data_IF_960010760873
#
_entry.id   IF_960010760873
#
_cell.length_a   1.000
_cell.length_b   1.000
_cell.length_c   1.000
_cell.angle_alpha   90.00
_cell.angle_beta   90.00
_cell.angle_gamma   90.00
#
_symmetry.space_group_name_H-M   'P 1'
#
loop_
_entity.id
_entity.type
_entity.pdbx_description
1 polymer ?
#
# COMPACT_ATOMS: atom_id res chain seq x y z
N UNK A 1 -10.75 -2.18 -22.89
CA UNK A 1 -10.19 -0.81 -23.75
C UNK A 1 -10.87 0.39 -22.66
N UNK A 2 -11.76 0.34 -21.43
CA UNK A 2 -11.77 1.59 -21.41
C UNK A 2 -11.07 2.01 -20.38
N UNK A 3 -10.20 1.26 -19.56
CA UNK A 3 -9.13 1.68 -18.57
C UNK A 3 -7.94 2.28 -18.75
N UNK A 4 -7.74 1.68 -20.31
CA UNK A 4 -6.72 2.50 -20.41
C UNK A 4 -7.08 4.21 -21.36
N UNK A 5 -8.30 4.28 -21.65
CA UNK A 5 -8.82 5.23 -21.86
C UNK A 5 -9.28 6.26 -20.80
N UNK A 6 -9.36 5.39 -19.71
CA UNK A 6 -9.88 7.00 -18.29
C UNK A 6 -9.00 7.10 -17.87
N UNK A 7 -7.67 6.18 -17.98
CA UNK A 7 -5.82 6.52 -17.40
C UNK A 7 -5.45 7.44 -18.04
N UNK A 8 -5.77 7.17 -18.95
CA UNK A 8 -5.24 8.72 -20.17
C UNK A 8 -5.78 10.23 -20.10
N UNK A 9 -7.30 10.07 -20.03
CA UNK A 9 -7.55 11.16 -19.20
C UNK A 9 -7.24 11.83 -18.00
N UNK A 10 -6.89 11.37 -17.29
CA UNK A 10 -6.16 11.67 -15.86
C UNK A 10 -4.88 12.30 -16.33
N UNK A 11 -4.54 12.28 -17.12
CA UNK A 11 -3.28 12.98 -17.43
C UNK A 11 -3.27 14.26 -17.85
N UNK A 12 -2.53 15.21 -17.35
CA UNK A 12 -2.48 17.00 -17.48
C UNK A 12 -1.05 17.20 -18.78
N UNK A 13 -0.47 16.16 -19.27
CA UNK A 13 0.73 16.68 -20.18
C UNK A 13 0.38 15.40 -21.27
N UNK A 14 1.05 15.52 -22.57
CA UNK A 14 0.54 14.33 -23.42
C UNK A 14 1.67 13.51 -23.14
N UNK A 15 2.77 13.33 -22.36
CA UNK A 15 3.61 12.08 -22.13
C UNK A 15 2.88 11.37 -21.06
N UNK A 16 2.01 11.97 -19.92
CA UNK A 16 1.11 11.37 -19.70
C UNK A 16 0.36 10.75 -20.26
N UNK A 17 -0.49 11.16 -20.85
CA UNK A 17 -1.69 10.58 -22.11
C UNK A 17 -1.39 9.51 -22.72
N UNK A 18 0.33 9.70 -23.62
CA UNK A 18 0.34 8.77 -23.96
C UNK A 18 0.92 7.36 -22.99
N UNK A 19 1.62 7.79 -21.90
CA UNK A 19 1.87 6.39 -21.51
C UNK A 19 0.76 5.93 -20.42
N UNK A 20 -0.01 6.89 -20.30
CA UNK A 20 -1.69 6.47 -19.27
C UNK A 20 -1.95 4.95 -20.53
N UNK A 21 -2.53 5.90 -22.07
CA UNK A 21 -3.25 4.88 -23.55
C UNK A 21 -2.15 3.42 -23.11
N UNK A 22 -0.91 3.72 -23.22
CA UNK A 22 0.19 2.46 -23.78
C UNK A 22 0.81 1.73 -22.59
N UNK A 23 0.29 2.06 -21.41
CA UNK A 23 0.94 1.25 -20.06
C UNK A 23 1.08 0.01 -19.61
N UNK A 24 -0.33 -0.50 -20.34
CA UNK A 24 -0.82 -1.88 -20.17
C UNK A 24 -0.14 -2.71 -21.58
N UNK A 25 0.10 -1.91 -22.74
CA UNK A 25 0.25 -2.76 -24.08
C UNK A 25 1.52 -3.54 -24.65
N UNK A 26 2.39 -3.51 -23.34
CA UNK A 26 3.52 -4.64 -23.84
C UNK A 26 3.18 -5.87 -22.83
N UNK A 27 2.16 -5.61 -21.85
CA UNK A 27 1.67 -6.77 -20.76
C UNK A 27 0.71 -7.53 -21.43
N UNK A 28 0.24 -6.87 -22.38
CA UNK A 28 -1.31 -7.17 -22.87
C UNK A 28 -1.16 -7.80 -24.41
N UNK A 29 -0.06 -7.00 -24.78
CA UNK A 29 -0.18 -8.12 -26.56
C UNK A 29 1.15 -8.00 -26.82
N UNK A 30 1.48 -8.14 -28.63
CA UNK A 30 2.69 -8.46 -28.93
C UNK A 30 3.92 -7.13 -29.21
N UNK A 31 3.61 -6.45 -28.76
CA UNK A 31 3.98 -5.09 -28.88
C UNK A 31 5.72 -4.98 -28.11
N UNK A 32 6.62 -4.80 -28.53
CA UNK A 32 7.81 -4.65 -27.65
C UNK A 32 8.05 -3.00 -27.70
N UNK A 33 9.28 -2.92 -26.68
CA UNK A 33 9.31 -1.76 -25.99
C UNK A 33 10.45 -0.76 -27.36
N UNK A 34 10.66 -1.78 -28.56
CA UNK A 34 11.46 -1.05 -29.24
C UNK A 34 10.94 -1.21 -30.70
N UNK A 35 9.63 -1.78 -30.82
CA UNK A 35 8.92 -1.55 -31.75
C UNK A 35 7.90 -0.43 -31.45
N UNK A 36 7.65 -0.04 -30.52
CA UNK A 36 7.26 1.53 -30.15
C UNK A 36 8.44 2.25 -30.10
N UNK A 37 9.51 2.14 -29.39
CA UNK A 37 10.38 3.21 -29.99
C UNK A 37 10.83 4.00 -31.56
N UNK A 38 10.52 2.49 -32.63
CA UNK A 38 10.85 2.79 -34.11
C UNK A 38 9.47 3.27 -34.61
N UNK A 39 8.17 3.19 -33.65
CA UNK A 39 6.97 3.96 -34.14
C UNK A 39 7.25 5.32 -33.81
N UNK A 40 8.66 5.91 -33.24
CA UNK A 40 8.67 7.51 -32.76
C UNK A 40 8.38 8.02 -31.03
N UNK A 41 7.41 7.23 -30.59
CA UNK A 41 8.09 7.61 -29.26
C UNK A 41 9.17 8.19 -28.80
N UNK A 42 9.10 9.20 -27.95
CA UNK A 42 9.98 9.64 -27.44
C UNK A 42 10.90 8.91 -26.19
N UNK A 43 12.00 8.82 -26.21
CA UNK A 43 12.74 8.21 -25.28
C UNK A 43 12.25 8.24 -23.50
N UNK A 44 11.46 9.60 -23.47
CA UNK A 44 10.51 9.29 -22.11
C UNK A 44 9.81 8.85 -21.73
N UNK A 45 9.21 8.66 -22.87
CA UNK A 45 7.92 7.90 -22.71
C UNK A 45 8.08 6.29 -22.65
N UNK A 46 9.14 6.06 -23.66
CA UNK A 46 9.70 4.40 -24.01
C UNK A 46 9.84 4.11 -21.84
N UNK A 47 10.83 4.92 -21.78
CA UNK A 47 11.40 4.34 -20.48
C UNK A 47 10.80 4.46 -18.98
N UNK A 48 9.70 5.31 -19.39
CA UNK A 48 8.08 4.91 -18.50
C UNK A 48 7.73 4.27 -18.11
N UNK A 49 7.16 3.37 -20.09
CA UNK A 49 6.76 2.77 -20.08
C UNK A 49 7.85 1.31 -19.59
N UNK A 50 8.48 1.25 -19.83
CA UNK A 50 9.41 0.11 -19.17
C UNK A 50 9.20 0.25 -17.86
N UNK A 51 9.32 1.34 -16.94
CA UNK A 51 9.62 1.45 -15.38
C UNK A 51 7.84 0.98 -14.53
N UNK A 52 7.00 1.08 -16.12
CA UNK A 52 5.20 0.90 -15.40
C UNK A 52 4.80 -0.66 -15.93
N UNK A 53 5.65 -1.49 -17.00
CA UNK A 53 5.89 -2.88 -17.27
C UNK A 53 6.13 -3.82 -16.40
N UNK A 54 5.75 -4.70 -15.82
CA UNK A 54 6.23 -5.64 -15.01
C UNK A 54 7.00 -6.38 -15.78
N UNK A 55 8.41 -6.96 -15.21
CA UNK A 55 9.28 -7.68 -15.54
C UNK A 55 9.14 -8.98 -16.27
N UNK A 56 8.32 -9.34 -14.91
CA UNK A 56 7.85 -10.99 -15.15
C UNK A 56 6.73 -11.10 -14.30
N UNK A 57 5.54 -12.37 -14.55
CA UNK A 57 4.64 -12.53 -13.40
C UNK A 57 4.83 -12.43 -11.94
N UNK A 58 6.03 -12.97 -11.79
CA UNK A 58 7.03 -13.52 -10.35
C UNK A 58 7.72 -12.15 -9.55
N UNK A 59 7.59 -10.78 -10.55
CA UNK A 59 8.46 -10.01 -9.77
C UNK A 59 7.64 -9.17 -8.56
N UNK A 60 8.22 -9.52 -7.34
CA UNK A 60 7.68 -8.99 -6.31
C UNK A 60 7.02 -7.61 -6.51
N UNK A 61 5.62 -7.13 -5.83
CA UNK A 61 5.10 -5.83 -6.08
C UNK A 61 5.53 -5.04 -5.62
N UNK A 62 5.82 -5.25 -4.51
CA UNK A 62 7.12 -3.85 -3.96
C UNK A 62 8.16 -3.40 -4.74
N UNK A 63 8.68 -4.51 -4.93
CA UNK A 63 10.04 -4.22 -5.79
C UNK A 63 9.39 -3.35 -7.16
N UNK A 64 8.46 -3.73 -7.98
CA UNK A 64 8.07 -3.01 -9.04
C UNK A 64 7.36 -1.70 -9.02
N UNK A 65 7.03 -1.29 -7.67
CA UNK A 65 6.60 -0.20 -7.05
C UNK A 65 7.86 0.61 -6.49
N UNK A 66 8.66 0.00 -6.31
CA UNK A 66 9.96 0.68 -6.33
C UNK A 66 10.45 1.53 -7.47
N UNK A 67 10.29 0.46 -8.47
CA UNK A 67 10.91 0.54 -9.83
C UNK A 67 9.79 1.59 -10.10
N UNK A 68 8.72 2.29 -10.70
CA UNK A 68 8.09 2.66 -10.84
C UNK A 68 8.05 4.28 -10.19
N UNK A 69 8.77 4.23 -8.97
CA UNK A 69 9.00 5.33 -8.01
C UNK A 69 10.19 6.08 -8.64
N UNK A 70 10.72 5.45 -9.14
CA UNK A 70 12.85 6.05 -9.48
C UNK A 70 12.14 6.86 -11.00
N UNK A 71 10.72 6.49 -11.82
CA UNK A 71 11.05 7.73 -12.62
C UNK A 71 9.43 8.27 -12.47
N UNK A 72 9.72 9.19 -12.47
CA UNK A 72 8.86 10.30 -12.14
C UNK A 72 7.39 10.30 -12.72
N UNK A 73 7.75 10.44 -14.06
CA UNK A 73 6.36 10.02 -15.50
C UNK A 73 5.50 8.61 -14.92
N UNK A 74 6.34 7.31 -15.04
CA UNK A 74 5.77 6.34 -14.42
C UNK A 74 5.59 6.63 -13.27
N UNK A 75 5.77 6.83 -12.10
CA UNK A 75 5.16 7.55 -11.02
C UNK A 75 3.83 7.81 -10.96
N UNK A 76 3.52 9.18 -11.89
CA UNK A 76 2.40 9.74 -11.53
C UNK A 76 1.46 9.04 -12.70
N UNK A 77 1.83 8.48 -14.03
CA UNK A 77 0.56 7.58 -14.33
C UNK A 77 0.32 6.16 -13.64
N UNK A 78 1.12 5.54 -13.05
CA UNK A 78 0.70 4.52 -11.94
C UNK A 78 -0.26 5.26 -11.02
N UNK A 79 0.08 5.95 -10.31
CA UNK A 79 -1.01 7.12 -9.83
C UNK A 79 -2.25 7.29 -9.98
N UNK A 80 -2.36 6.92 -11.51
CA UNK A 80 -3.94 7.51 -12.44
C UNK A 80 -4.01 6.01 -12.33
N UNK A 81 -3.59 5.19 -12.68
CA UNK A 81 -3.73 3.31 -13.16
C UNK A 81 -4.53 2.91 -11.52
N UNK A 82 -3.57 3.19 -10.73
CA UNK A 82 -4.08 2.71 -9.27
C UNK A 82 -5.86 3.54 -8.66
N UNK A 83 -5.79 4.47 -9.13
CA UNK A 83 -7.00 5.15 -9.04
C UNK A 83 -8.16 5.09 -9.42
N UNK A 84 -7.79 4.69 -10.99
CA UNK A 84 -9.13 3.89 -11.93
C UNK A 84 -9.34 2.10 -11.00
N UNK A 85 -8.12 1.71 -11.10
CA UNK A 85 -8.47 0.36 -10.45
C UNK A 85 -8.87 0.49 -8.94
N UNK A 86 -9.10 1.51 -8.17
CA UNK A 86 -9.43 1.48 -6.91
C UNK A 86 -11.23 1.90 -6.75
N UNK A 87 -11.75 2.17 -8.20
CA UNK A 87 -13.11 2.78 -8.17
C UNK A 87 -13.96 1.83 -7.89
N UNK A 88 -14.49 1.63 -6.57
CA UNK A 88 -15.26 0.60 -6.22
C UNK A 88 -17.03 0.84 -6.82
N UNK A 89 -17.03 1.88 -7.08
CA UNK A 89 -18.36 2.16 -8.03
C UNK A 89 -18.91 1.22 -9.19
N UNK A 90 -17.64 0.67 -9.82
CA UNK A 90 -17.31 -0.46 -10.89
C UNK A 90 -18.18 -1.84 -10.26
N UNK A 91 -17.92 -2.05 -8.97
CA UNK A 91 -17.96 -3.04 -8.29
C UNK A 91 -19.27 -3.35 -8.09
N UNK A 92 -20.30 -4.36 -8.49
CA UNK A 92 -21.24 -4.76 -8.39
C UNK A 92 -21.57 -5.33 -7.11
N UNK A 93 -20.41 -6.00 -5.86
CA UNK A 93 -20.24 -6.30 -4.94
C UNK A 93 -18.59 -6.42 -4.65
N UNK A 94 -18.83 -6.53 -3.15
CA UNK A 94 -17.31 -6.15 -3.14
C UNK A 94 -16.50 -8.15 -2.57
N UNK A 95 -15.79 -8.72 -2.99
CA UNK A 95 -15.41 -9.35 -2.41
C UNK A 95 -14.05 -9.67 -1.67
N UNK A 96 -13.68 -10.64 -0.85
CA UNK A 96 -12.83 -10.79 -0.51
C UNK A 96 -11.51 -10.46 -0.89
N UNK A 97 -11.42 -11.49 -2.66
CA UNK A 97 -10.32 -10.83 -3.30
C UNK A 97 -10.42 -9.69 -3.97
N UNK A 98 -11.23 -8.89 -3.78
CA UNK A 98 -11.47 -7.37 -3.94
C UNK A 98 -10.84 -6.55 -2.77
N UNK A 99 -11.24 -7.23 -1.36
CA UNK A 99 -10.58 -6.38 -0.70
C UNK A 99 -8.83 -6.42 -0.33
N UNK A 100 -8.89 -7.58 -0.81
CA UNK A 100 -6.98 -7.40 -0.71
C UNK A 100 -6.20 -7.33 -2.06
N UNK A 101 -7.20 -6.85 -3.02
CA UNK A 101 -6.57 -5.79 -4.31
C UNK A 101 -6.38 -4.53 -4.07
N UNK A 102 -7.90 -4.01 -3.10
CA UNK A 102 -7.96 -3.13 -2.99
C UNK A 102 -6.43 -2.93 -1.68
N UNK A 103 -6.39 -3.38 -0.48
CA UNK A 103 -5.20 -3.18 0.27
C UNK A 103 -4.22 -2.64 -0.51
N UNK A 104 -3.94 -3.50 -1.38
CA UNK A 104 -2.33 -3.63 -1.99
C UNK A 104 -2.07 -2.01 -3.15
N UNK A 105 -3.25 -1.99 -3.70
CA UNK A 105 -3.46 -0.73 -4.44
C UNK A 105 -3.24 0.45 -3.26
N UNK A 106 -4.18 0.31 -2.34
CA UNK A 106 -3.84 1.11 -1.55
C UNK A 106 -2.52 1.52 -0.87
N UNK A 107 -1.73 0.53 -0.42
CA UNK A 107 -0.32 0.60 -0.52
C UNK A 107 0.18 1.19 -1.56
N UNK A 108 0.41 0.56 -2.64
CA UNK A 108 1.23 1.06 -3.32
C UNK A 108 0.87 2.24 -3.72
N UNK A 109 -0.04 3.09 -3.57
CA UNK A 109 -0.31 4.67 -4.09
C UNK A 109 0.53 5.21 -3.35
N UNK A 110 0.13 5.10 -1.46
CA UNK A 110 0.80 5.86 -0.50
C UNK A 110 2.00 5.94 -0.56
N UNK A 111 3.07 4.63 -0.85
CA UNK A 111 4.57 4.73 -1.47
C UNK A 111 4.58 5.73 -2.27
N UNK A 112 4.05 5.97 -3.60
CA UNK A 112 4.24 6.41 -4.72
C UNK A 112 4.09 7.92 -3.95
N UNK A 113 3.03 7.88 -3.63
CA UNK A 113 2.92 9.22 -3.00
C UNK A 113 3.95 10.28 -1.83
N UNK A 114 4.91 9.33 -1.52
CA UNK A 114 5.73 9.51 -0.29
C UNK A 114 4.86 9.34 1.18
N UNK A 115 3.92 9.08 1.36
CA UNK A 115 2.95 8.98 2.47
C UNK A 115 3.50 7.42 3.30
N UNK A 116 4.28 7.77 4.16
CA UNK A 116 4.42 6.12 5.08
C UNK A 116 2.77 5.73 5.05
N UNK A 117 2.91 4.15 4.74
CA UNK A 117 2.10 3.23 4.62
C UNK A 117 1.54 2.97 6.20
N UNK A 118 2.46 3.87 7.13
CA UNK A 118 1.97 4.00 8.91
C UNK A 118 1.68 5.15 9.43
N UNK A 119 0.93 6.30 9.00
CA UNK A 119 0.56 7.23 9.22
C UNK A 119 0.20 6.93 10.86
N UNK A 120 0.65 7.51 12.19
CA UNK A 120 -0.05 7.39 13.29
C UNK A 120 -1.41 7.85 13.13
N UNK A 121 -1.83 8.02 12.71
CA UNK A 121 -3.04 8.79 12.57
C UNK A 121 -3.86 7.90 11.74
N UNK A 122 -3.77 6.69 10.88
CA UNK A 122 -4.14 5.59 10.53
C UNK A 122 -4.35 4.62 11.77
N UNK A 123 -3.02 4.16 12.74
CA UNK A 123 -2.61 3.54 13.30
C UNK A 123 -3.88 3.96 14.58
N UNK A 124 -4.38 5.05 14.88
CA UNK A 124 -4.90 5.56 15.62
C UNK A 124 -6.66 5.50 15.45
N UNK A 125 -7.04 4.67 14.44
CA UNK A 125 -8.13 4.96 13.84
C UNK A 125 -8.37 3.41 14.34
N UNK A 126 -8.10 2.29 14.64
CA UNK A 126 -7.68 0.76 14.89
C UNK A 126 -7.53 1.03 16.35
N UNK A 127 -6.52 1.45 16.86
CA UNK A 127 -5.86 1.79 18.14
C UNK A 127 -5.61 3.01 18.73
N UNK A 128 -6.44 3.62 19.56
CA UNK A 128 -6.51 5.26 19.78
C UNK A 128 -5.67 5.44 20.29
N UNK A 129 -4.79 4.44 21.00
CA UNK A 129 -3.50 4.83 21.57
C UNK A 129 -2.42 4.74 21.27
N UNK A 130 -1.98 3.99 19.91
CA UNK A 130 -1.02 3.85 19.49
C UNK A 130 0.18 4.69 18.92
N UNK A 131 0.99 4.43 19.61
CA UNK A 131 2.33 5.20 19.85
C UNK A 131 2.12 6.14 20.72
N UNK A 132 1.35 5.92 21.79
CA UNK A 132 1.48 6.94 23.37
C UNK A 132 2.24 6.47 23.82
N UNK A 133 3.00 7.71 24.97
CA UNK A 133 3.92 6.87 25.73
C UNK A 133 2.78 6.27 26.72
N UNK A 134 3.66 5.05 27.49
CA UNK A 134 2.75 4.03 28.80
C UNK A 134 3.31 5.01 29.83
N UNK A 135 2.04 5.36 30.49
CA UNK A 135 2.22 5.77 31.79
C UNK A 135 2.31 5.02 33.10
N UNK A 136 2.63 4.93 34.67
CA UNK A 136 2.91 4.12 35.48
C UNK A 136 1.29 3.32 35.87
N UNK A 137 0.22 4.56 35.28
CA UNK A 137 -1.07 3.88 35.54
C UNK A 137 -1.54 2.57 34.90
N UNK A 138 -0.96 3.01 33.52
CA UNK A 138 -1.42 2.02 32.63
C UNK A 138 -0.41 0.50 33.30
N UNK A 139 0.80 0.79 33.64
CA UNK A 139 1.70 -0.15 33.82
C UNK A 139 0.95 -1.27 35.15
N UNK A 140 0.63 -0.26 36.07
CA UNK A 140 -0.32 -1.16 37.43
C UNK A 140 -1.33 -1.73 36.90
N UNK A 141 -2.34 -1.14 35.21
CA UNK A 141 -3.34 -2.12 35.28
C UNK A 141 -3.31 -3.04 34.57
N UNK A 142 -1.81 -3.26 33.70
CA UNK A 142 -1.78 -4.11 33.06
C UNK A 142 -1.13 -5.10 33.84
N UNK A 143 -0.18 -5.00 34.69
CA UNK A 143 -0.02 -5.69 35.88
C UNK A 143 -0.93 -6.22 36.73
N UNK A 144 -2.36 -5.97 36.86
CA UNK A 144 -3.33 -6.36 37.68
C UNK A 144 -3.56 -7.25 36.62
N UNK A 145 -4.38 -6.67 35.40
CA UNK A 145 -5.10 -7.40 34.78
C UNK A 145 -4.19 -9.07 33.41
N UNK A 146 -3.03 -8.49 33.41
CA UNK A 146 -2.51 -9.80 32.94
C UNK A 146 -2.26 -10.88 34.41
N UNK A 147 -2.27 -10.34 36.01
CA UNK A 147 -2.69 -11.35 36.39
C UNK A 147 -4.04 -12.33 36.83
N UNK A 148 -4.77 -11.13 36.57
CA UNK A 148 -5.98 -12.42 36.51
C UNK A 148 -6.23 -13.28 34.94
N UNK A 149 -4.84 -13.51 34.36
CA UNK A 149 -4.79 -14.44 32.77
C UNK A 149 -6.06 -13.85 31.99
N UNK A 150 -5.91 -12.51 31.64
CA UNK A 150 -6.26 -11.71 30.61
C UNK A 150 -5.61 -12.08 29.45
N UNK A 151 -5.46 -12.29 28.40
CA UNK A 151 -5.09 -12.50 26.76
C UNK A 151 -4.86 -11.42 26.62
N UNK A 152 -3.24 -11.27 25.78
CA UNK A 152 -2.83 -10.08 24.91
C UNK A 152 -4.32 -9.14 24.17
N UNK A 153 -4.61 -10.36 23.38
CA UNK A 153 -6.16 -9.47 22.53
C UNK A 153 -6.62 -8.77 23.33
N UNK A 154 -7.61 -9.60 24.36
CA UNK A 154 -8.49 -8.62 25.51
C UNK A 154 -7.44 -7.80 26.08
N UNK A 155 -5.96 -7.45 26.44
CA UNK A 155 -5.60 -6.69 26.98
C UNK A 155 -4.94 -5.05 25.65
N UNK A 156 -4.89 -5.64 24.34
CA UNK A 156 -5.00 -4.71 23.49
C UNK A 156 -6.60 -3.87 23.21
N UNK A 157 -7.50 -4.30 23.25
CA UNK A 157 -8.60 -4.04 23.37
C UNK A 157 -9.24 -3.04 24.31
N UNK A 158 -8.67 -3.47 25.87
CA UNK A 158 -8.83 -2.87 26.99
C UNK A 158 -7.99 -1.03 26.61
N UNK A 159 -6.74 -1.16 26.29
CA UNK A 159 -5.41 -0.33 26.48
C UNK A 159 -5.79 0.23 25.44
N UNK A 160 -6.61 -0.34 24.43
CA UNK A 160 -6.06 0.43 22.97
C UNK A 160 -4.94 1.17 21.78
N UNK A 161 -4.03 0.08 22.92
CA UNK A 161 -2.62 -0.05 21.55
C UNK A 161 -2.25 -1.24 20.87
N UNK A 162 -1.78 -1.53 20.50
CA UNK A 162 -1.87 -2.56 19.12
C UNK A 162 -1.12 -3.52 20.30
N UNK A 163 -1.32 -4.71 19.82
CA UNK A 163 -0.95 -6.51 20.14
C UNK A 163 0.66 -6.17 20.41
N UNK A 164 1.03 -5.97 19.61
CA UNK A 164 2.87 -6.13 19.40
C UNK A 164 3.75 -4.69 20.65
N UNK A 165 2.57 -3.81 21.07
CA UNK A 165 3.17 -2.75 22.36
C UNK A 165 2.59 -3.51 23.23
N UNK A 166 1.72 -4.01 23.65
CA UNK A 166 1.34 -4.52 24.94
C UNK A 166 2.54 -6.28 24.84
N UNK A 167 2.22 -7.15 24.21
CA UNK A 167 3.08 -7.56 24.19
C UNK A 167 5.25 -7.09 24.63
N UNK A 168 5.22 -5.80 24.25
CA UNK A 168 6.77 -5.35 24.67
C UNK A 168 6.64 -5.17 25.49
N UNK A 169 5.14 -4.62 26.68
CA UNK A 169 5.70 -3.99 27.87
C UNK A 169 5.34 -5.02 28.45
N UNK A 170 4.63 -6.14 28.16
CA UNK A 170 4.51 -7.54 29.28
C UNK A 170 5.98 -7.65 29.52
N UNK A 171 7.15 -8.13 28.50
CA UNK A 171 8.22 -8.49 28.34
C UNK A 171 9.10 -7.67 29.05
N UNK A 172 8.84 -6.26 29.29
CA UNK A 172 9.88 -5.26 29.93
C UNK A 172 9.21 -5.06 31.24
N UNK A 173 7.74 -5.57 31.24
CA UNK A 173 7.61 -5.44 32.74
C UNK A 173 8.05 -6.92 33.62
N UNK A 174 8.62 -8.20 32.75
CA UNK A 174 8.59 -9.25 33.45
C UNK A 174 7.65 -10.34 33.19
N UNK A 175 6.18 -9.90 33.41
CA UNK A 175 4.97 -10.24 33.68
C UNK A 175 4.91 -12.27 33.21
N UNK A 176 5.42 -12.17 32.51
CA UNK A 176 5.60 -13.79 31.90
C UNK A 176 6.22 -14.14 32.97
N UNK A 177 7.14 -14.21 33.32
CA UNK A 177 8.17 -15.06 34.77
C UNK A 177 7.41 -14.66 35.87
N UNK A 178 7.16 -13.78 36.44
CA UNK A 178 6.51 -13.42 37.59
C UNK A 178 4.47 -14.01 38.14
N UNK A 179 4.19 -14.61 36.29
CA UNK A 179 2.31 -14.57 36.65
C UNK A 179 2.31 -15.65 36.02
N UNK A 180 3.36 -16.86 35.07
CA UNK A 180 3.04 -18.12 34.50
C UNK A 180 4.16 -19.08 35.10
#
# INVERSE_FOLDING_TARGET
IDHPLRVMNMGTTDEEKIVGVLHDVVEDSDWTFEELAAEGFSIEVIEALRCITKLSENEPYDKFIQRVKANPLAAKVKLYDLTDNMDIRRLAYISEKDVKRLRKYLKAYRQLLGQSAYSIEVCRIEHPNAYKPWIREDDDMLVQLFSQGKTLKELSDIFQFKPGAIRSRVKKLELEEKYR
#
